data_IF_211246484703
#
_entry.id   IF_211246484703
#
_cell.length_a   1.000
_cell.length_b   1.000
_cell.length_c   1.000
_cell.angle_alpha   90.00
_cell.angle_beta   90.00
_cell.angle_gamma   90.00
#
_symmetry.space_group_name_H-M   'P 1'
#
loop_
_entity.id
_entity.type
_entity.pdbx_description
1 polymer ?
#
# COMPACT_ATOMS: atom_id res chain seq x y z
N UNK A 1 26.52 -16.42 -2.48
CA UNK A 1 25.26 -16.62 -2.73
C UNK A 1 24.12 -16.46 -2.15
N UNK A 2 24.03 -15.95 -1.10
CA UNK A 2 22.67 -15.13 -0.03
C UNK A 2 22.80 -14.11 -0.24
N UNK A 3 24.31 -13.45 -0.35
CA UNK A 3 23.88 -12.04 -0.38
C UNK A 3 23.39 -11.36 -1.97
N UNK A 4 23.84 -11.99 -2.99
CA UNK A 4 23.30 -11.87 -4.29
C UNK A 4 21.45 -11.74 -4.08
N UNK A 5 21.42 -13.01 -3.78
CA UNK A 5 19.40 -13.12 -3.32
C UNK A 5 19.07 -12.00 -2.94
N UNK A 6 19.98 -11.54 -1.70
CA UNK A 6 19.41 -10.85 -0.73
C UNK A 6 19.23 -9.10 -1.65
N UNK A 7 19.90 -8.81 -2.25
CA UNK A 7 20.33 -7.36 -3.31
C UNK A 7 19.03 -7.54 -3.91
N UNK A 8 19.42 -8.50 -4.60
CA UNK A 8 17.67 -9.04 -5.59
C UNK A 8 16.61 -9.14 -5.36
N UNK A 9 15.87 -9.15 -3.46
CA UNK A 9 14.95 -9.40 -3.40
C UNK A 9 14.78 -7.85 -2.57
N UNK A 10 15.68 -7.22 -2.24
CA UNK A 10 15.43 -6.27 -1.50
C UNK A 10 15.99 -4.93 -2.34
N UNK A 11 15.53 -4.90 -3.81
CA UNK A 11 15.74 -3.67 -4.40
C UNK A 11 16.28 -2.36 -4.09
N UNK A 12 14.96 -2.43 -3.79
CA UNK A 12 14.84 0.01 -2.75
C UNK A 12 15.29 -0.20 -2.06
N UNK A 13 15.65 -1.18 -0.78
CA UNK A 13 16.80 -0.99 0.26
C UNK A 13 17.88 -0.83 0.24
N UNK A 14 18.83 -1.39 -0.67
CA UNK A 14 19.91 -1.54 -1.62
C UNK A 14 20.43 -0.53 -2.39
N UNK A 15 18.88 -0.08 -3.37
CA UNK A 15 19.08 1.16 -3.63
C UNK A 15 19.46 2.77 -2.97
N UNK A 16 18.40 2.48 -1.68
CA UNK A 16 18.48 3.59 -0.68
C UNK A 16 19.85 3.58 -0.06
N UNK A 17 20.37 2.82 0.44
CA UNK A 17 21.38 2.50 0.98
C UNK A 17 22.37 3.18 0.10
N UNK A 18 22.83 2.64 -1.05
CA UNK A 18 24.19 2.85 -2.12
C UNK A 18 23.80 4.37 -2.53
N UNK A 19 22.85 5.04 -2.19
CA UNK A 19 22.25 6.34 -2.15
C UNK A 19 22.59 6.78 -1.36
N UNK A 20 22.49 6.45 0.08
CA UNK A 20 22.56 7.00 1.23
C UNK A 20 24.42 7.40 1.37
N UNK A 21 24.59 5.82 1.14
CA UNK A 21 26.43 5.87 1.14
C UNK A 21 26.97 7.06 0.06
N UNK A 22 26.99 6.79 -0.81
CA UNK A 22 27.21 8.16 -1.87
C UNK A 22 27.10 9.34 -1.88
N UNK A 23 25.76 9.49 -0.93
CA UNK A 23 25.64 11.02 -0.49
C UNK A 23 26.54 11.79 0.58
N UNK A 24 26.82 10.39 1.05
CA UNK A 24 27.98 10.80 2.37
C UNK A 24 29.45 10.89 2.05
N UNK A 25 29.76 10.60 1.07
CA UNK A 25 30.92 11.30 0.05
C UNK A 25 30.94 12.75 -0.14
N UNK A 26 29.90 13.63 -0.14
CA UNK A 26 29.62 14.98 -0.40
C UNK A 26 29.47 15.39 0.91
N UNK A 27 28.23 15.36 2.34
CA UNK A 27 28.56 15.35 3.22
C UNK A 27 28.93 14.21 4.09
N UNK A 28 29.62 14.22 4.59
CA UNK A 28 30.71 13.53 5.56
C UNK A 28 29.32 13.22 7.06
N UNK A 29 29.61 12.42 7.47
CA UNK A 29 28.56 12.13 8.22
C UNK A 29 28.78 12.75 9.92
N UNK A 30 28.00 13.55 10.40
CA UNK A 30 28.13 14.40 11.31
C UNK A 30 26.71 14.33 12.44
N UNK A 31 26.34 15.13 13.74
CA UNK A 31 25.43 14.82 14.25
C UNK A 31 24.35 15.21 13.70
N UNK A 32 24.16 15.77 12.70
CA UNK A 32 23.10 16.48 12.32
C UNK A 32 22.18 15.08 11.41
N UNK A 33 23.11 14.06 10.97
CA UNK A 33 22.36 12.82 10.64
C UNK A 33 21.11 12.25 11.47
N UNK A 34 21.35 11.93 12.87
CA UNK A 34 20.53 11.62 13.76
C UNK A 34 18.87 12.72 13.94
N UNK A 35 19.45 13.83 13.50
CA UNK A 35 18.25 14.98 13.24
C UNK A 35 17.66 14.91 11.89
N UNK A 36 17.90 13.70 10.95
CA UNK A 36 17.41 13.47 9.59
C UNK A 36 16.51 12.71 9.90
N UNK A 37 16.14 11.92 10.52
CA UNK A 37 15.63 10.77 10.73
C UNK A 37 14.00 11.12 11.87
N UNK A 38 13.28 10.76 11.06
CA UNK A 38 11.93 10.68 11.85
C UNK A 38 11.37 9.55 12.44
N UNK A 39 11.37 9.52 13.56
CA UNK A 39 11.50 8.60 14.47
C UNK A 39 10.14 8.59 15.33
N UNK A 40 9.02 9.37 14.79
CA UNK A 40 7.61 9.43 15.05
C UNK A 40 7.49 8.32 13.70
N UNK A 41 6.83 8.91 12.28
CA UNK A 41 7.06 7.93 11.71
C UNK A 41 7.66 6.39 11.60
N UNK A 42 8.56 6.44 11.53
CA UNK A 42 8.91 4.63 11.85
C UNK A 42 8.57 4.17 12.73
N UNK A 43 8.50 4.76 14.34
CA UNK A 43 7.70 3.97 15.41
C UNK A 43 6.64 3.66 15.32
N UNK A 44 5.66 4.88 14.98
CA UNK A 44 3.99 4.26 13.93
C UNK A 44 3.76 3.54 12.86
N UNK A 45 5.04 3.56 11.91
CA UNK A 45 4.78 2.60 10.79
C UNK A 45 5.10 1.05 11.25
N UNK A 46 6.18 0.92 12.37
CA UNK A 46 6.94 -0.11 13.02
C UNK A 46 5.04 -1.04 13.70
N UNK A 47 4.65 0.18 14.37
CA UNK A 47 3.58 -0.57 15.58
C UNK A 47 1.97 -0.74 14.27
N UNK A 48 2.17 -0.06 13.60
CA UNK A 48 0.79 -0.70 12.73
C UNK A 48 1.18 -1.53 11.63
N UNK A 49 2.78 -1.83 11.22
CA UNK A 49 3.10 -3.47 11.16
C UNK A 49 2.86 -4.50 11.71
N UNK A 50 3.37 -4.17 12.77
CA UNK A 50 3.24 -5.36 13.98
C UNK A 50 1.59 -5.80 14.13
N UNK A 51 1.06 -5.18 14.25
CA UNK A 51 -0.40 -5.01 14.75
C UNK A 51 -0.86 -6.04 13.77
N UNK A 52 -0.96 -4.82 11.68
CA UNK A 52 -1.36 -6.29 10.97
C UNK A 52 -0.44 -7.55 10.60
N UNK A 53 0.55 -7.55 10.90
CA UNK A 53 1.05 -8.83 10.81
C UNK A 53 0.61 -9.93 12.48
N UNK A 54 0.31 -9.60 13.36
CA UNK A 54 -0.58 -10.45 14.32
C UNK A 54 -2.18 -10.56 14.14
N UNK A 55 -2.81 -9.59 13.89
CA UNK A 55 -3.81 -10.19 13.00
C UNK A 55 -4.20 -10.71 12.26
N UNK A 56 -2.61 -10.73 11.13
CA UNK A 56 -3.22 -11.54 9.45
C UNK A 56 -2.45 -13.03 10.17
N UNK A 57 -1.62 -12.97 11.50
CA UNK A 57 -1.24 -14.71 11.56
C UNK A 57 -2.33 -15.27 12.38
N UNK A 58 -3.30 -14.75 13.04
CA UNK A 58 -4.76 -15.12 13.87
C UNK A 58 -5.93 -15.59 12.83
N UNK A 59 -5.22 -15.34 11.66
CA UNK A 59 -6.30 -15.43 10.15
C UNK A 59 -7.27 -14.76 10.51
N UNK A 60 -7.78 -13.39 11.05
CA UNK A 60 -9.08 -12.42 11.40
C UNK A 60 -9.16 -12.38 9.93
N UNK A 61 -8.04 -11.90 9.15
CA UNK A 61 -8.86 -11.42 7.83
C UNK A 61 -8.97 -12.39 6.65
N UNK A 62 -8.63 -13.65 6.81
CA UNK A 62 -9.04 -14.84 6.09
C UNK A 62 -10.31 -15.00 6.74
N UNK A 63 -10.93 -14.87 8.01
CA UNK A 63 -11.84 -15.10 8.70
C UNK A 63 -12.91 -14.13 7.72
N UNK A 64 -12.76 -13.08 7.62
CA UNK A 64 -13.54 -11.52 7.55
C UNK A 64 -13.89 -12.22 5.86
N UNK A 65 -12.75 -12.22 5.02
CA UNK A 65 -13.07 -12.89 3.48
C UNK A 65 -14.01 -14.07 3.41
N UNK A 66 -13.72 -15.08 3.93
CA UNK A 66 -14.51 -16.00 4.23
C UNK A 66 -16.46 -15.87 3.69
N UNK A 67 -16.07 -14.63 5.17
CA UNK A 67 -17.49 -14.78 5.50
C UNK A 67 -18.31 -13.77 4.93
N UNK A 68 -17.68 -13.02 3.69
CA UNK A 68 -18.24 -11.72 3.28
C UNK A 68 -18.44 -12.60 1.93
N UNK A 69 -17.11 -13.44 1.38
CA UNK A 69 -17.80 -14.68 0.11
C UNK A 69 -19.05 -15.03 0.44
N UNK A 70 -18.95 -16.38 1.59
CA UNK A 70 -19.90 -17.20 1.90
C UNK A 70 -21.67 -16.90 1.40
N UNK A 71 -21.49 -15.41 1.37
CA UNK A 71 -22.20 -14.35 0.98
C UNK A 71 -22.84 -13.68 -0.05
N UNK A 72 -22.37 -14.63 -1.00
CA UNK A 72 -22.31 -14.03 -2.80
C UNK A 72 -23.23 -14.95 -3.46
N UNK A 73 -24.06 -14.80 -4.20
CA UNK A 73 -24.85 -15.77 -5.19
C UNK A 73 -24.80 -15.50 -6.73
N UNK A 74 -24.12 -14.54 -6.88
CA UNK A 74 -23.84 -14.39 -8.45
C UNK A 74 -22.24 -13.63 -8.63
N UNK A 75 -21.67 -13.92 -9.75
CA UNK A 75 -20.45 -13.49 -10.47
C UNK A 75 -20.21 -12.42 -9.72
N UNK A 76 -21.19 -11.20 -9.85
CA UNK A 76 -21.16 -9.93 -9.81
C UNK A 76 -20.86 -9.79 -8.38
N UNK A 77 -21.74 -10.04 -7.40
CA UNK A 77 -21.12 -9.79 -6.56
C UNK A 77 -19.84 -10.62 -5.78
N UNK A 78 -19.60 -11.68 -6.24
CA UNK A 78 -18.51 -12.17 -6.05
C UNK A 78 -17.27 -11.25 -6.53
N UNK A 79 -16.83 -10.52 -7.27
CA UNK A 79 -16.27 -10.23 -7.94
C UNK A 79 -16.35 -8.66 -7.52
N UNK A 80 -17.13 -8.16 -6.63
CA UNK A 80 -17.51 -6.78 -6.16
C UNK A 80 -17.20 -7.28 -4.45
N UNK A 81 -17.24 -8.58 -3.87
CA UNK A 81 -16.71 -8.59 -2.32
C UNK A 81 -15.21 -8.58 -2.45
N UNK A 82 -14.92 -9.17 -3.49
CA UNK A 82 -12.96 -9.90 -4.09
C UNK A 82 -12.40 -8.27 -4.03
N UNK A 83 -12.76 -7.35 -4.98
CA UNK A 83 -12.40 -5.93 -5.31
C UNK A 83 -13.24 -5.22 -3.82
N UNK A 84 -14.04 -4.99 -3.39
CA UNK A 84 -14.31 -4.57 -2.34
C UNK A 84 -13.19 -4.70 -1.46
N UNK A 85 -13.06 -6.05 -0.73
CA UNK A 85 -12.16 -6.12 0.43
C UNK A 85 -10.59 -6.09 0.21
N UNK A 86 -10.37 -5.47 -1.31
CA UNK A 86 -9.11 -4.75 -1.37
C UNK A 86 -8.63 -3.09 -1.41
N UNK A 87 -10.35 -2.59 -1.51
CA UNK A 87 -10.55 -1.80 -2.08
C UNK A 87 -10.54 -0.76 -0.25
N UNK A 88 -11.44 -1.49 0.50
CA UNK A 88 -11.94 -0.81 1.92
C UNK A 88 -10.84 -1.26 3.08
N UNK A 89 -10.59 -2.60 2.71
CA UNK A 89 -9.71 -3.23 3.53
C UNK A 89 -7.94 -2.58 3.51
N UNK A 90 -7.97 -1.85 2.26
CA UNK A 90 -6.30 -1.28 2.29
C UNK A 90 -6.66 0.21 3.07
N UNK A 91 -7.74 0.91 3.11
CA UNK A 91 -7.76 1.82 3.88
C UNK A 91 -7.46 1.79 5.16
N UNK A 92 -7.67 1.05 5.89
CA UNK A 92 -7.13 0.44 7.66
C UNK A 92 -5.43 -0.47 7.55
N UNK A 93 -5.65 -1.29 6.57
CA UNK A 93 -4.11 -2.69 6.81
C UNK A 93 -2.96 -2.24 5.54
N UNK A 94 -3.03 -1.36 5.20
CA UNK A 94 -2.46 -1.13 3.83
C UNK A 94 -2.50 -1.83 2.74
N UNK A 95 -1.98 -0.99 2.01
CA UNK A 95 -2.42 -1.41 0.45
C UNK A 95 -1.68 -2.68 0.29
N UNK A 96 -0.30 -2.89 0.51
CA UNK A 96 0.68 -4.69 0.68
C UNK A 96 -0.26 -5.43 1.33
N UNK A 97 -0.66 -5.21 2.55
CA UNK A 97 -1.43 -6.38 3.45
C UNK A 97 -2.74 -7.03 2.78
N UNK A 98 -3.05 -5.26 2.07
CA UNK A 98 -4.17 -6.33 1.75
C UNK A 98 -4.14 -6.81 0.16
N UNK A 99 -3.77 -6.93 -0.60
CA UNK A 99 -3.34 -7.51 -1.78
C UNK A 99 -2.48 -9.11 -1.15
N UNK A 100 -1.74 -9.03 -0.28
CA UNK A 100 -0.98 -10.19 -0.09
C UNK A 100 -2.00 -11.29 0.83
N UNK A 101 -3.16 -10.48 1.19
CA UNK A 101 -4.00 -11.23 1.97
C UNK A 101 -5.51 -11.70 1.13
N UNK A 102 -5.82 -10.98 0.34
CA UNK A 102 -7.49 -11.23 -0.74
C UNK A 102 -6.95 -11.46 -1.99
N UNK A 103 -5.69 -11.06 -2.63
CA UNK A 103 -5.60 -11.92 -4.21
C UNK A 103 -5.29 -13.16 -4.21
N UNK A 104 -5.10 -14.05 -3.01
CA UNK A 104 -4.88 -15.48 -3.21
C UNK A 104 -6.55 -15.89 -3.30
N UNK A 105 -7.46 -15.32 -2.60
CA UNK A 105 -9.10 -15.83 -2.70
C UNK A 105 -10.04 -15.90 -4.18
N UNK A 106 -9.61 -15.04 -5.38
CA UNK A 106 -9.73 -15.23 -6.79
C UNK A 106 -9.35 -16.70 -7.31
N UNK A 107 -8.15 -17.07 -6.60
CA UNK A 107 -7.38 -18.26 -7.01
C UNK A 107 -7.99 -19.23 -6.82
N UNK A 108 -8.69 -19.44 -5.74
CA UNK A 108 -9.09 -20.66 -4.66
C UNK A 108 -10.99 -20.68 -5.34
N UNK A 109 -11.36 -19.58 -5.03
CA UNK A 109 -12.91 -19.41 -5.74
C UNK A 109 -13.34 -19.77 -6.66
N UNK A 110 -12.39 -18.89 -7.91
CA UNK A 110 -12.36 -19.47 -9.41
C UNK A 110 -12.07 -20.56 -9.96
N UNK A 111 -11.43 -21.12 -9.44
CA UNK A 111 -11.21 -22.67 -9.76
C UNK A 111 -12.42 -23.38 -9.60
N UNK A 112 -13.29 -22.97 -8.20
CA UNK A 112 -14.05 -24.28 -8.21
C UNK A 112 -15.43 -23.80 -8.81
N UNK A 113 -15.54 -22.71 -10.16
CA UNK A 113 -16.60 -22.22 -10.52
C UNK A 113 -16.56 -22.96 -12.09
N UNK A 114 -15.39 -23.67 -12.27
CA UNK A 114 -15.70 -24.07 -13.66
C UNK A 114 -14.84 -23.07 -14.52
N UNK A 115 -14.21 -24.09 -15.57
CA UNK A 115 -12.24 -23.64 -16.68
C UNK A 115 -13.33 -22.06 -17.39
N UNK A 116 -14.75 -22.26 -17.54
CA UNK A 116 -14.51 -20.60 -18.66
C UNK A 116 -14.53 -19.39 -17.79
N UNK A 117 -15.74 -19.63 -16.49
CA UNK A 117 -15.55 -18.67 -15.56
C UNK A 117 -14.17 -17.99 -15.05
N UNK A 118 -13.58 -19.10 -14.54
CA UNK A 118 -12.49 -18.78 -14.28
C UNK A 118 -11.25 -18.31 -15.22
N UNK A 119 -11.44 -18.41 -16.85
CA UNK A 119 -10.82 -17.87 -17.64
C UNK A 119 -11.50 -16.54 -17.93
N UNK A 120 -12.37 -16.25 -17.42
CA UNK A 120 -12.63 -15.08 -18.15
C UNK A 120 -12.49 -14.05 -16.82
N UNK A 121 -12.28 -14.33 -15.65
CA UNK A 121 -12.44 -13.34 -14.56
C UNK A 121 -11.46 -13.18 -14.08
N UNK A 122 -10.67 -14.58 -13.74
CA UNK A 122 -9.46 -14.26 -13.40
C UNK A 122 -8.45 -13.60 -13.12
N UNK A 123 -7.67 -13.28 -14.18
CA UNK A 123 -6.84 -11.89 -15.04
C UNK A 123 -7.81 -10.60 -14.31
N UNK A 124 -9.05 -10.43 -14.83
CA UNK A 124 -9.47 -8.85 -14.50
C UNK A 124 -9.99 -8.56 -12.83
N UNK A 125 -10.09 -9.34 -12.46
CA UNK A 125 -10.55 -9.29 -10.61
C UNK A 125 -9.16 -9.28 -10.30
N UNK A 126 -8.41 -9.82 -10.58
CA UNK A 126 -6.97 -9.65 -10.09
C UNK A 126 -6.10 -8.42 -10.34
N UNK A 127 -6.18 -7.60 -11.23
CA UNK A 127 -6.62 -6.52 -11.74
C UNK A 127 -6.94 -5.62 -11.07
N UNK A 128 -8.23 -5.58 -11.02
CA UNK A 128 -9.18 -4.47 -10.20
C UNK A 128 -9.17 -4.65 -8.52
N UNK A 129 -8.73 -5.84 -8.15
CA UNK A 129 -8.01 -6.04 -6.82
C UNK A 129 -7.02 -5.04 -6.85
N UNK A 130 -5.39 -5.01 -7.37
CA UNK A 130 -4.49 -4.16 -7.43
C UNK A 130 -4.63 -2.86 -7.68
N UNK A 131 -5.68 -2.19 -8.48
CA UNK A 131 -6.10 -0.82 -8.28
C UNK A 131 -6.71 -0.72 -7.41
N UNK A 132 -7.32 -1.48 -6.79
CA UNK A 132 -8.46 -1.04 -5.96
C UNK A 132 -7.79 -1.17 -4.18
N UNK A 133 -6.77 -1.98 -4.31
CA UNK A 133 -5.76 -1.72 -3.04
C UNK A 133 -4.78 -0.36 -2.71
N UNK A 134 -4.25 0.34 -4.13
CA UNK A 134 -3.44 1.15 -4.88
C UNK A 134 -4.61 2.60 -4.29
N UNK A 135 -6.09 2.12 -4.85
CA UNK A 135 -6.47 3.14 -4.83
C UNK A 135 -7.47 3.49 -3.31
N UNK A 136 -8.32 2.49 -2.84
CA UNK A 136 -8.71 2.37 -1.82
C UNK A 136 -7.41 3.14 -0.16
N UNK A 137 -6.81 2.89 -0.13
CA UNK A 137 -5.61 2.84 0.67
C UNK A 137 -5.21 4.30 0.48
N UNK A 138 -5.33 5.48 -0.45
CA UNK A 138 -5.19 6.63 -0.87
C UNK A 138 -5.97 7.55 0.52
N UNK A 139 -7.06 6.87 0.31
CA UNK A 139 -8.34 8.13 1.43
C UNK A 139 -7.41 8.14 3.13
N UNK A 140 -6.88 7.25 3.66
CA UNK A 140 -6.09 7.60 4.74
C UNK A 140 -5.09 7.54 4.78
N UNK A 141 -4.59 8.59 6.04
CA UNK A 141 -2.82 8.50 6.37
C UNK A 141 -2.55 6.60 6.93
N UNK A 142 -2.99 5.74 7.23
CA UNK A 142 -2.27 4.65 7.60
C UNK A 142 -2.72 3.52 6.29
N UNK A 143 -3.12 4.07 4.88
CA UNK A 143 -3.60 3.18 4.16
C UNK A 143 -2.59 2.58 3.20
N UNK A 144 -1.29 3.69 3.32
CA UNK A 144 -0.02 3.42 2.55
C UNK A 144 1.56 4.42 3.75
N UNK A 145 2.36 3.85 3.87
CA UNK A 145 3.61 4.37 4.37
C UNK A 145 3.84 5.73 4.16
N UNK A 146 3.94 5.43 2.56
CA UNK A 146 4.09 7.61 2.23
C UNK A 146 3.34 8.54 2.67
N UNK A 147 1.55 8.37 2.63
CA UNK A 147 0.74 8.81 3.48
C UNK A 147 0.84 9.02 5.08
N UNK A 148 0.88 8.01 5.30
CA UNK A 148 1.74 8.19 6.70
C UNK A 148 2.51 9.21 7.50
N UNK A 149 4.15 8.99 6.56
CA UNK A 149 4.51 9.93 6.52
C UNK A 149 4.54 11.65 6.37
N UNK A 150 3.56 11.92 4.98
CA UNK A 150 3.09 12.88 4.76
C UNK A 150 2.40 13.38 5.70
N UNK A 151 1.43 13.08 5.74
CA UNK A 151 0.24 13.47 6.90
C UNK A 151 1.22 13.91 7.99
N UNK A 152 2.16 12.55 8.25
CA UNK A 152 3.00 13.18 9.91
C UNK A 152 3.56 14.83 9.72
N UNK A 153 4.42 15.22 8.08
CA UNK A 153 4.98 15.95 8.13
C UNK A 153 4.02 17.68 7.72
N UNK A 154 2.78 17.11 7.18
CA UNK A 154 1.69 18.18 6.57
C UNK A 154 1.15 19.10 7.78
N UNK A 155 0.94 18.79 8.75
CA UNK A 155 0.55 19.24 10.36
C UNK A 155 -1.31 19.07 9.91
N UNK A 156 -1.42 18.67 8.94
CA UNK A 156 -3.43 18.78 8.76
C UNK A 156 -4.10 17.82 9.58
N UNK A 157 -5.60 17.74 10.02
CA UNK A 157 -5.95 17.02 10.16
C UNK A 157 -6.22 15.73 9.45
N UNK A 158 -6.76 14.89 10.27
CA UNK A 158 -7.26 13.44 9.73
C UNK A 158 -8.43 13.81 8.95
N UNK A 159 -9.93 14.74 8.99
CA UNK A 159 -10.90 15.61 8.16
C UNK A 159 -10.07 15.30 7.24
N UNK A 160 -8.74 16.28 7.72
CA UNK A 160 -8.50 17.37 6.20
C UNK A 160 -7.95 16.63 5.23
N UNK A 161 -7.35 15.53 5.57
CA UNK A 161 -6.28 14.48 4.93
C UNK A 161 -7.61 13.86 4.05
N UNK A 162 -8.41 13.23 4.89
CA UNK A 162 -9.57 12.54 3.98
C UNK A 162 -10.33 13.26 3.03
N UNK A 163 -11.01 14.76 3.23
CA UNK A 163 -11.35 15.70 2.67
C UNK A 163 -11.02 15.71 1.06
N UNK A 164 -9.35 15.98 1.00
CA UNK A 164 -8.35 16.34 0.04
C UNK A 164 -8.60 14.92 -0.56
N UNK A 165 -8.32 13.93 -0.44
CA UNK A 165 -8.25 12.62 -0.95
C UNK A 165 -9.71 12.07 -1.70
N UNK A 166 -10.97 12.16 -0.73
CA UNK A 166 -12.28 11.71 -0.65
C UNK A 166 -12.50 11.92 -2.57
N UNK A 167 -12.41 12.72 -3.12
CA UNK A 167 -13.19 13.14 -4.51
C UNK A 167 -12.18 11.97 -5.45
N UNK A 168 -10.76 11.65 -5.14
CA UNK A 168 -10.37 10.70 -6.19
C UNK A 168 -10.85 9.30 -5.82
N UNK A 169 -10.95 9.29 -4.47
CA UNK A 169 -11.28 8.07 -4.14
C UNK A 169 -12.77 7.49 -4.46
N UNK A 170 -13.47 8.70 -3.99
CA UNK A 170 -15.15 8.21 -4.87
C UNK A 170 -15.15 7.84 -6.25
N UNK A 171 -14.14 8.64 -7.25
CA UNK A 171 -13.83 8.47 -8.19
C UNK A 171 -13.41 7.34 -8.95
N UNK A 172 -12.31 6.45 -8.13
CA UNK A 172 -12.02 5.77 -8.26
C UNK A 172 -12.79 4.87 -7.87
N UNK A 173 -13.70 4.30 -6.96
CA UNK A 173 -14.63 4.00 -6.72
C UNK A 173 -15.92 3.31 -7.65
N UNK A 174 -16.50 4.61 -8.71
CA UNK A 174 -17.34 4.73 -9.51
C UNK A 174 -16.87 4.19 -10.53
N UNK A 175 -15.35 4.16 -10.94
CA UNK A 175 -14.59 3.02 -12.08
C UNK A 175 -14.39 1.82 -11.55
N UNK A 176 -14.27 1.73 -10.73
CA UNK A 176 -13.83 -0.09 -10.30
C UNK A 176 -15.41 -0.82 -10.49
N UNK A 177 -16.59 -0.04 -9.65
CA UNK A 177 -17.81 -0.76 -9.77
C UNK A 177 -18.66 -0.68 -11.88
N UNK A 178 -18.12 0.43 -12.29
CA UNK A 178 -18.67 0.10 -13.70
C UNK A 178 -17.38 -1.12 -14.41
N UNK A 179 -16.46 -1.11 -14.27
CA UNK A 179 -15.69 -1.43 -14.94
C UNK A 179 -15.93 -3.45 -14.52
N UNK A 180 -16.12 -3.63 -13.06
CA UNK A 180 -16.93 -4.72 -12.40
C UNK A 180 -18.05 -5.16 -13.47
N UNK A 181 -18.88 -4.33 -13.67
CA UNK A 181 -20.70 -4.42 -14.27
C UNK A 181 -20.06 -4.90 -15.62
N UNK A 182 -19.01 -4.22 -16.23
CA UNK A 182 -18.83 -4.47 -17.58
C UNK A 182 -17.98 -5.78 -18.00
N UNK A 183 -17.53 -6.06 -17.16
CA UNK A 183 -16.13 -7.55 -17.27
C UNK A 183 -17.77 -8.63 -16.80
N UNK A 184 -18.72 -8.32 -15.84
CA UNK A 184 -19.82 -9.54 -15.27
C UNK A 184 -20.46 -9.95 -16.06
N UNK A 185 -21.23 -8.58 -17.48
CA UNK A 185 -21.65 -8.90 -18.14
C UNK A 185 -21.96 -9.66 -19.09
N UNK A 186 -20.99 -10.44 -19.22
CA UNK A 186 -20.47 -11.59 -20.03
C UNK A 186 -20.73 -13.20 -19.29
N UNK A 187 -20.64 -13.01 -18.28
CA UNK A 187 -20.47 -13.94 -17.10
C UNK A 187 -21.32 -14.40 -16.15
N UNK A 188 -22.35 -13.78 -16.42
CA UNK A 188 -23.50 -13.93 -14.77
C UNK A 188 -24.18 -15.56 -15.31
N UNK A 189 -23.39 -15.96 -14.06
CA UNK A 189 -23.73 -17.13 -13.61
C UNK A 189 -24.62 -16.96 -12.02
N UNK A 190 -25.17 -18.15 -11.32
CA UNK A 190 -25.80 -17.98 -10.27
C UNK A 190 -24.86 -18.71 -9.58
N UNK A 191 -24.36 -18.54 -8.26
CA UNK A 191 -23.15 -19.62 -7.51
C UNK A 191 -23.96 -19.83 -6.41
N UNK A 192 -23.85 -20.99 -6.35
CA UNK A 192 -23.80 -22.00 -5.25
C UNK A 192 -22.47 -21.89 -4.03
N UNK A 193 -21.96 -20.70 -3.58
CA UNK A 193 -20.67 -20.58 -2.59
C UNK A 193 -20.55 -21.22 -1.17
N UNK A 194 -21.82 -21.92 -0.56
CA UNK A 194 -21.86 -22.61 0.77
C UNK A 194 -20.94 -23.08 0.79
N UNK A 195 -20.96 -24.17 -0.06
CA UNK A 195 -19.16 -25.24 -0.26
C UNK A 195 -18.34 -25.19 -0.26
N UNK A 196 -17.78 -23.78 -0.81
CA UNK A 196 -17.23 -23.27 -1.48
C UNK A 196 -15.86 -22.65 -0.38
N UNK A 197 -16.74 -22.43 0.54
CA UNK A 197 -15.91 -21.69 1.93
C UNK A 197 -15.54 -22.29 3.10
N UNK A 198 -16.47 -23.87 2.93
CA UNK A 198 -16.39 -24.59 3.94
C UNK A 198 -15.28 -25.09 4.79
N UNK A 199 -14.32 -24.79 4.30
CA UNK A 199 -12.68 -26.16 4.47
C UNK A 199 -12.13 -24.94 5.77
N UNK A 200 -11.98 -25.36 6.84
CA UNK A 200 -11.20 -25.24 8.30
C UNK A 200 -10.40 -24.32 8.35
N UNK A 201 -11.02 -22.58 8.50
CA UNK A 201 -9.76 -21.84 9.16
C UNK A 201 -9.47 -22.46 10.46
N UNK A 202 -8.36 -22.42 10.51
CA UNK A 202 -7.76 -22.00 11.88
C UNK A 202 -8.34 -21.24 12.27
N UNK A 203 -9.00 -21.24 13.33
CA UNK A 203 -9.32 -19.79 14.18
C UNK A 203 -8.60 -19.41 15.03
N UNK A 204 -7.96 -18.39 15.04
CA UNK A 204 -6.66 -17.82 15.68
C UNK A 204 -7.34 -17.95 16.89
N UNK A 205 -6.07 -17.02 18.17
CA UNK A 205 -6.48 -16.98 19.71
C UNK A 205 -7.46 -15.97 19.39
N UNK A 206 -8.93 -15.60 20.22
CA UNK A 206 -9.60 -14.93 20.03
C UNK A 206 -9.40 -13.50 21.14
N UNK A 207 -9.05 -14.19 21.79
CA UNK A 207 -7.99 -13.20 22.87
C UNK A 207 -6.54 -12.26 22.18
N UNK A 208 -5.75 -12.81 21.94
CA UNK A 208 -4.68 -12.81 20.96
C UNK A 208 -4.70 -11.37 19.55
N UNK A 209 -6.67 -11.88 19.39
CA UNK A 209 -7.28 -11.05 18.17
C UNK A 209 -7.51 -9.67 18.48
N UNK A 210 -8.13 -9.84 20.09
CA UNK A 210 -8.42 -9.06 21.23
C UNK A 210 -7.59 -7.44 21.06
N UNK A 211 -6.54 -8.30 21.41
CA UNK A 211 -5.20 -7.74 21.85
C UNK A 211 -5.03 -6.78 20.55
N UNK A 212 -4.93 -7.57 19.66
CA UNK A 212 -4.09 -6.63 18.68
C UNK A 212 -5.28 -5.64 17.85
N UNK A 213 -6.32 -5.95 18.23
CA UNK A 213 -7.62 -4.64 17.87
C UNK A 213 -7.00 -3.50 18.63
N UNK A 214 -7.20 -3.88 20.03
CA UNK A 214 -7.16 -3.38 20.87
C UNK A 214 -5.72 -1.85 20.80
N UNK A 215 -4.39 -3.06 20.71
CA UNK A 215 -3.33 -2.31 20.23
C UNK A 215 -3.63 -1.06 18.58
N UNK A 216 -4.59 -2.10 17.72
CA UNK A 216 -4.43 -1.34 16.30
C UNK A 216 -5.33 0.28 17.10
N UNK A 217 -6.36 0.31 18.00
CA UNK A 217 -7.16 1.77 17.99
C UNK A 217 -5.68 2.54 18.91
N UNK A 218 -5.10 2.01 19.91
CA UNK A 218 -3.82 2.73 20.51
C UNK A 218 -3.11 3.53 19.80
N UNK A 219 -2.47 2.47 18.05
CA UNK A 219 -2.19 3.28 17.16
C UNK A 219 -2.78 3.99 16.46
N UNK A 220 -3.98 3.81 16.05
CA UNK A 220 -4.78 5.03 15.29
C UNK A 220 -4.72 6.59 16.51
N UNK A 221 -5.08 6.30 17.74
CA UNK A 221 -4.63 7.48 18.72
C UNK A 221 -3.62 8.46 18.87
N UNK A 222 -2.60 7.47 18.43
CA UNK A 222 -1.07 7.76 17.99
C UNK A 222 -0.93 8.60 16.58
N UNK A 223 -1.68 8.39 15.89
CA UNK A 223 -1.53 8.55 14.21
C UNK A 223 -2.59 10.51 14.62
N UNK A 224 -3.56 10.00 15.46
CA UNK A 224 -4.16 11.31 15.29
C UNK A 224 -3.77 12.32 16.24
N UNK A 225 -2.75 12.05 16.49
CA UNK A 225 -1.81 12.72 17.66
C UNK A 225 -2.49 12.87 19.33
N UNK A 226 -3.72 12.06 19.42
CA UNK A 226 -3.88 12.36 20.84
C UNK A 226 -2.99 11.60 21.64
N UNK A 227 -2.37 10.41 21.10
CA UNK A 227 -1.62 9.70 22.32
C UNK A 227 0.01 10.03 21.33
N UNK A 228 1.45 10.36 22.60
CA UNK A 228 2.71 10.30 22.02
C UNK A 228 2.98 8.54 21.64
N UNK A 229 3.21 9.07 20.56
CA UNK A 229 3.90 8.08 19.75
C UNK A 229 4.90 6.77 20.42
N UNK A 230 5.57 7.05 21.42
CA UNK A 230 6.59 6.17 22.32
C UNK A 230 5.59 5.99 23.07
N UNK A 231 4.64 6.19 23.67
CA UNK A 231 3.72 4.82 24.09
C UNK A 231 2.69 3.88 23.68
N UNK A 232 2.55 4.52 22.29
CA UNK A 232 2.14 3.26 21.58
C UNK A 232 3.02 2.25 20.91
N UNK A 233 4.31 3.01 20.57
CA UNK A 233 5.13 2.27 20.32
C UNK A 233 5.63 1.06 21.34
N UNK A 234 5.97 1.15 22.74
CA UNK A 234 6.37 0.79 23.76
C UNK A 234 5.01 -0.06 24.24
N UNK A 235 3.91 0.13 23.92
CA UNK A 235 2.99 -0.69 24.66
C UNK A 235 3.02 -1.98 23.22
N UNK A 236 3.05 -1.56 21.91
CA UNK A 236 2.68 -2.80 21.08
C UNK A 236 4.33 -3.91 20.86
N UNK A 237 5.06 -2.59 21.23
CA UNK A 237 6.60 -3.80 21.26
C UNK A 237 6.04 -4.95 22.31
N UNK A 238 6.01 -4.10 23.78
CA UNK A 238 5.47 -4.98 25.22
C UNK A 238 4.71 -6.44 24.89
N UNK A 239 3.71 -5.81 24.53
CA UNK A 239 2.75 -6.62 24.03
C UNK A 239 3.26 -8.01 22.67
N UNK A 240 3.97 -7.38 22.27
CA UNK A 240 3.91 -8.42 21.04
C UNK A 240 5.26 -9.37 21.87
N UNK A 241 6.24 -9.17 22.36
CA UNK A 241 7.14 -9.75 23.14
C UNK A 241 6.43 -10.81 23.96
N UNK A 242 5.68 -10.60 24.52
CA UNK A 242 5.28 -11.11 25.41
C UNK A 242 3.59 -12.36 25.12
N UNK A 243 2.86 -11.67 24.48
CA UNK A 243 1.74 -12.23 23.89
C UNK A 243 2.31 -13.26 22.29
N UNK A 244 2.65 -12.96 21.94
CA UNK A 244 3.25 -13.17 20.43
C UNK A 244 4.54 -13.18 19.88
N UNK A 245 5.65 -13.37 19.84
CA UNK A 245 6.97 -12.65 19.73
C UNK A 245 7.16 -13.38 18.53
N UNK A 246 6.22 -14.20 17.65
CA UNK A 246 6.63 -14.59 16.62
C UNK A 246 6.29 -13.44 15.83
N UNK A 247 5.15 -12.93 15.63
CA UNK A 247 4.59 -12.04 14.88
C UNK A 247 6.15 -10.55 14.53
N UNK A 248 7.07 -10.13 15.66
CA UNK A 248 7.73 -9.40 15.21
C UNK A 248 8.60 -9.95 14.47
N UNK A 249 8.86 -11.22 13.83
CA UNK A 249 9.98 -11.95 12.70
C UNK A 249 9.15 -11.53 11.51
N UNK A 250 8.16 -11.31 11.46
CA UNK A 250 7.25 -11.14 10.22
C UNK A 250 6.93 -9.90 10.05
N UNK A 251 7.23 -8.62 10.58
CA UNK A 251 7.35 -7.20 10.29
C UNK A 251 8.32 -7.31 9.46
N UNK A 252 8.42 -6.19 8.45
CA UNK A 252 8.79 -5.43 7.06
C UNK A 252 10.16 -4.46 7.54
N UNK A 253 10.87 -4.80 8.21
CA UNK A 253 12.27 -4.36 8.58
C UNK A 253 12.90 -3.73 7.09
N UNK A 254 12.82 -4.60 6.44
CA UNK A 254 13.52 -3.86 4.95
C UNK A 254 13.07 -2.43 4.66
N UNK A 255 11.17 -2.33 4.84
CA UNK A 255 10.81 -1.28 4.51
C UNK A 255 11.36 0.04 5.46
N UNK A 256 11.45 -0.48 6.72
CA UNK A 256 11.71 0.81 8.10
C UNK A 256 13.28 0.96 7.81
N UNK A 257 14.28 0.06 7.37
CA UNK A 257 15.55 0.67 6.67
C UNK A 257 15.71 1.42 5.81
N UNK A 258 14.72 1.29 4.65
CA UNK A 258 14.47 2.26 3.45
C UNK A 258 14.25 3.37 3.64
N UNK A 259 13.64 3.64 4.94
CA UNK A 259 12.93 4.88 5.15
C UNK A 259 14.10 5.89 6.32
N UNK A 260 14.96 5.19 6.50
CA UNK A 260 16.09 5.43 7.56
C UNK A 260 17.52 5.73 6.60
N UNK A 261 17.56 5.10 5.39
CA UNK A 261 18.53 5.09 4.35
C UNK A 261 17.84 6.48 3.48
N UNK A 262 16.63 6.68 2.80
CA UNK A 262 16.77 7.63 2.26
C UNK A 262 15.94 8.94 3.32
N UNK A 263 16.01 8.99 4.38
CA UNK A 263 16.46 10.16 5.60
C UNK A 263 17.59 10.46 5.55
N UNK A 264 18.48 9.52 5.65
CA UNK A 264 20.06 10.13 5.36
C UNK A 264 20.32 10.86 4.03
N UNK A 265 19.96 10.00 3.14
CA UNK A 265 20.29 10.64 1.65
C UNK A 265 19.48 11.53 1.06
N UNK A 266 18.41 12.18 1.62
CA UNK A 266 17.76 13.25 1.22
C UNK A 266 18.14 14.61 2.27
N UNK A 267 18.87 14.06 3.86
CA UNK A 267 19.18 15.13 4.66
C UNK A 267 20.21 15.67 4.33
N UNK A 268 21.22 15.29 3.23
CA UNK A 268 22.44 14.95 2.43
C UNK A 268 22.16 15.95 1.66
N UNK A 269 21.13 15.86 0.52
CA UNK A 269 21.37 16.84 -0.32
C UNK A 269 20.65 17.98 -0.21
N UNK A 270 19.64 17.98 0.82
CA UNK A 270 18.98 19.29 1.22
C UNK A 270 20.38 20.06 1.82
N UNK A 271 21.83 19.55 2.34
CA UNK A 271 22.82 20.53 2.43
C UNK A 271 24.03 20.77 1.29
N UNK A 272 23.36 20.77 0.00
CA UNK A 272 23.82 20.60 -1.09
C UNK A 272 23.49 22.17 -1.93
N UNK A 273 23.48 23.48 -1.73
CA UNK A 273 23.30 23.94 -2.15
C UNK A 273 22.80 24.26 -3.79
N UNK A 274 23.44 23.78 -4.29
CA UNK A 274 23.30 24.04 -5.59
C UNK A 274 21.68 22.98 -6.57
N UNK A 275 22.07 21.21 -5.49
CA UNK A 275 21.06 20.70 -5.82
C UNK A 275 19.74 21.36 -5.60
N UNK A 276 19.30 21.51 -3.89
CA UNK A 276 18.93 21.63 -3.25
C UNK A 276 17.90 23.10 -3.86
N UNK A 277 18.21 24.10 -4.37
CA UNK A 277 17.94 25.22 -5.25
C UNK A 277 17.48 24.85 -6.53
N UNK A 278 18.19 24.27 -7.72
CA UNK A 278 17.50 23.50 -8.34
C UNK A 278 16.23 22.75 -8.24
N UNK A 279 16.42 21.54 -7.83
CA UNK A 279 15.15 21.03 -7.55
C UNK A 279 14.06 21.44 -7.22
N UNK A 280 13.91 22.37 -6.07
CA UNK A 280 13.28 23.49 -5.60
C UNK A 280 12.52 24.48 -6.07
N UNK A 281 12.98 24.94 -7.33
CA UNK A 281 13.22 25.36 -8.49
C UNK A 281 11.90 24.65 -9.60
N UNK A 282 12.20 23.52 -9.57
CA UNK A 282 12.03 22.42 -10.55
C UNK A 282 10.49 22.09 -10.08
N UNK A 283 10.28 21.94 -9.06
CA UNK A 283 9.33 21.23 -8.60
C UNK A 283 8.17 22.36 -8.14
N UNK A 284 8.76 23.77 -7.77
CA UNK A 284 7.63 25.18 -7.58
C UNK A 284 6.63 24.92 -8.61
N UNK A 285 4.84 24.62 -8.32
CA UNK A 285 4.20 24.67 -8.77
C UNK A 285 3.50 23.53 -10.06
N UNK A 286 4.60 22.11 -9.83
CA UNK A 286 4.03 21.31 -10.67
C UNK A 286 4.68 19.74 -9.17
N UNK A 287 4.53 20.06 -8.66
CA UNK A 287 4.67 19.16 -7.47
C UNK A 287 4.10 17.96 -7.80
N UNK A 288 2.31 17.62 -8.16
CA UNK A 288 1.64 16.99 -8.44
C UNK A 288 2.60 16.02 -9.82
N UNK A 289 2.63 16.35 -10.48
CA UNK A 289 3.13 15.99 -12.24
C UNK A 289 4.49 15.28 -11.83
N UNK A 290 5.28 16.03 -11.07
CA UNK A 290 7.04 15.82 -10.87
C UNK A 290 6.65 14.35 -10.03
N UNK A 291 5.53 14.33 -8.98
CA UNK A 291 5.47 13.34 -8.00
C UNK A 291 5.00 12.16 -8.97
N UNK A 292 4.16 12.49 -9.48
CA UNK A 292 3.58 11.22 -10.47
C UNK A 292 4.73 10.51 -11.13
N UNK A 293 5.27 11.48 -11.76
CA UNK A 293 6.47 10.39 -12.95
C UNK A 293 7.62 10.26 -11.84
N UNK A 294 8.14 10.76 -10.89
CA UNK A 294 8.95 10.16 -9.91
C UNK A 294 8.71 8.74 -9.74
N UNK A 295 7.53 9.10 -9.45
CA UNK A 295 6.96 7.03 -8.77
C UNK A 295 6.93 6.26 -10.12
N UNK A 296 6.83 6.37 -11.49
CA UNK A 296 7.11 5.83 -12.14
C UNK A 296 8.28 4.87 -12.24
N UNK A 297 9.42 5.50 -11.76
CA UNK A 297 10.81 5.12 -11.87
C UNK A 297 11.21 4.49 -10.27
N UNK A 298 10.51 5.64 -9.54
CA UNK A 298 11.76 5.07 -8.05
C UNK A 298 10.54 4.26 -7.05
N UNK A 299 8.92 4.26 -7.57
CA UNK A 299 7.60 4.01 -6.47
C UNK A 299 7.68 4.88 -6.09
N UNK A 300 5.84 5.38 -5.30
CA UNK A 300 5.44 6.01 -4.71
C UNK A 300 5.65 6.65 -3.29
N UNK A 301 6.45 5.09 -2.46
CA UNK A 301 7.15 5.92 -1.13
C UNK A 301 8.46 6.63 -1.26
N UNK A 302 9.46 5.92 -1.72
CA UNK A 302 10.64 6.52 -2.62
C UNK A 302 10.36 8.02 -2.90
N UNK A 303 9.36 8.60 -3.83
CA UNK A 303 9.36 9.71 -4.50
C UNK A 303 8.67 10.73 -3.69
N UNK A 304 7.93 10.09 -2.13
CA UNK A 304 7.23 10.92 -1.25
C UNK A 304 8.24 11.37 -0.82
N UNK A 305 9.06 10.28 0.06
CA UNK A 305 10.40 10.65 0.80
C UNK A 305 11.49 12.08 0.16
N UNK A 306 11.39 11.44 -1.23
CA UNK A 306 12.80 12.24 -2.02
C UNK A 306 12.04 14.03 -1.55
N UNK A 307 11.09 14.13 -2.96
CA UNK A 307 10.18 15.09 -3.37
C UNK A 307 10.20 16.01 -1.89
N UNK A 308 9.64 15.20 -1.05
CA UNK A 308 9.28 16.08 0.68
C UNK A 308 10.43 16.96 1.72
N UNK A 309 11.46 16.81 0.90
CA UNK A 309 12.71 17.15 1.56
C UNK A 309 12.86 18.86 0.62
N UNK A 310 12.34 18.73 -0.35
CA UNK A 310 12.51 20.21 -1.56
C UNK A 310 11.30 21.01 -1.45
N UNK A 311 10.31 20.61 -0.93
CA UNK A 311 8.41 21.54 -1.38
C UNK A 311 8.13 21.11 -0.10
N UNK A 312 7.25 22.09 0.20
CA UNK A 312 6.39 22.83 1.50
C UNK A 312 5.43 22.39 0.87
N UNK A 313 4.81 21.86 -0.09
CA UNK A 313 3.68 21.73 -0.66
C UNK A 313 3.20 20.31 -0.71
N UNK A 314 2.82 20.10 0.57
CA UNK A 314 2.53 18.40 1.10
C UNK A 314 1.56 18.09 0.64
N UNK A 315 0.17 18.51 0.62
CA UNK A 315 -0.91 18.65 0.21
C UNK A 315 -0.80 17.78 -1.52
N UNK A 316 -0.16 18.98 -2.10
CA UNK A 316 0.49 18.32 -3.76
C UNK A 316 1.20 17.25 -3.86
N UNK A 317 2.07 17.14 -2.64
CA UNK A 317 2.83 15.47 -2.78
C UNK A 317 1.60 14.08 -2.26
N UNK A 318 1.03 14.36 -1.24
CA UNK A 318 -0.17 13.03 -1.25
C UNK A 318 -0.93 13.03 -2.52
N UNK A 319 -1.28 14.53 -2.92
CA UNK A 319 -2.36 13.75 -4.32
C UNK A 319 -1.20 13.06 -5.56
N UNK A 320 -0.10 13.95 -5.49
CA UNK A 320 0.81 12.73 -6.63
C UNK A 320 1.30 11.96 -6.81
N UNK A 321 1.70 11.44 -5.25
CA UNK A 321 2.36 10.32 -5.26
C UNK A 321 1.43 8.74 -5.01
N UNK A 322 0.55 9.69 -4.01
CA UNK A 322 -0.97 8.63 -4.58
C UNK A 322 -1.36 7.97 -5.81
N UNK A 323 -2.13 9.03 -6.40
CA UNK A 323 -2.08 8.86 -8.08
C UNK A 323 -1.03 8.55 -8.77
N UNK A 324 0.73 8.83 -8.66
CA UNK A 324 1.46 8.15 -9.07
C UNK A 324 1.82 6.98 -8.53
N UNK A 325 1.26 6.37 -7.86
CA UNK A 325 0.85 4.84 -7.72
C UNK A 325 0.26 4.05 -8.59
N UNK A 326 -0.51 4.45 -9.36
CA UNK A 326 -0.97 3.79 -10.47
C UNK A 326 0.31 4.02 -12.08
N UNK A 327 0.07 3.55 -12.91
CA UNK A 327 0.91 3.35 -13.89
C UNK A 327 2.06 2.02 -14.47
N UNK A 328 2.87 2.37 -13.95
CA UNK A 328 3.87 0.99 -14.25
C UNK A 328 3.44 -0.17 -12.93
N UNK A 329 4.30 -1.45 -13.07
CA UNK A 329 4.01 -2.40 -11.84
C UNK A 329 5.54 -1.48 -10.85
N UNK A 330 6.15 -0.41 -11.34
CA UNK A 330 6.96 0.08 -10.24
C UNK A 330 6.73 0.91 -9.75
N UNK A 331 5.59 1.63 -9.76
CA UNK A 331 5.26 2.81 -9.26
C UNK A 331 4.80 2.57 -8.09
N UNK A 332 4.03 1.32 -8.02
CA UNK A 332 3.22 0.87 -6.50
C UNK A 332 3.81 -0.66 -6.43
N UNK A 333 4.87 -0.78 -4.83
CA UNK A 333 5.25 -2.00 -4.75
C UNK A 333 4.60 -3.36 -4.57
N UNK A 334 3.47 -2.74 -3.78
CA UNK A 334 1.72 -3.51 -3.94
C UNK A 334 2.06 -4.13 -5.10
N UNK A 335 1.84 -3.53 -6.36
CA UNK A 335 1.40 -3.98 -8.18
C UNK A 335 2.24 -5.33 -7.73
N UNK A 336 3.39 -5.69 -7.37
CA UNK A 336 4.59 -6.42 -8.00
C UNK A 336 3.66 -7.73 -7.20
N UNK A 337 3.26 -7.60 -5.93
CA UNK A 337 2.57 -8.58 -5.03
C UNK A 337 1.37 -9.72 -5.54
N UNK A 338 0.91 -8.95 -6.53
CA UNK A 338 -0.23 -9.36 -7.40
C UNK A 338 0.33 -9.98 -8.69
N UNK A 339 0.94 -9.50 -9.20
CA UNK A 339 1.72 -9.86 -10.50
C UNK A 339 2.74 -11.13 -10.51
N UNK A 340 3.36 -11.53 -8.94
CA UNK A 340 4.09 -12.69 -8.49
C UNK A 340 3.08 -13.76 -8.23
N UNK A 341 1.85 -13.25 -7.85
CA UNK A 341 0.82 -14.25 -7.73
C UNK A 341 0.76 -14.78 -8.90
N UNK A 342 -0.06 -14.02 -9.96
CA UNK A 342 0.12 -14.60 -11.19
C UNK A 342 1.08 -15.29 -12.17
N UNK A 343 2.44 -14.93 -11.49
CA UNK A 343 3.24 -15.47 -11.81
C UNK A 343 3.60 -17.17 -11.59
N UNK A 344 3.19 -17.13 -10.29
CA UNK A 344 3.29 -18.52 -9.93
C UNK A 344 1.94 -19.39 -9.92
N UNK A 345 0.97 -18.79 -10.08
CA UNK A 345 -0.80 -19.33 -10.28
C UNK A 345 -1.01 -20.02 -11.51
N UNK A 346 -0.41 -18.87 -12.46
CA UNK A 346 -0.83 -18.81 -14.05
C UNK A 346 0.37 -18.53 -14.56
N UNK A 347 1.24 -18.95 -14.96
CA UNK A 347 2.29 -18.51 -15.57
C UNK A 347 1.95 -18.26 -17.12
N UNK A 348 1.04 -18.76 -17.83
CA UNK A 348 0.59 -18.23 -19.38
C UNK A 348 -0.27 -16.85 -19.37
N UNK A 349 -0.78 -16.61 -18.40
CA UNK A 349 -1.31 -15.06 -17.84
C UNK A 349 -0.73 -14.24 -17.60
N UNK A 350 0.97 -14.56 -17.60
CA UNK A 350 1.74 -12.68 -17.31
C UNK A 350 1.43 -11.88 -18.37
N UNK A 351 1.26 -12.05 -19.41
CA UNK A 351 1.55 -11.23 -20.99
C UNK A 351 0.12 -10.28 -20.49
N UNK A 352 -0.96 -11.43 -20.56
CA UNK A 352 -2.63 -10.75 -20.48
C UNK A 352 -2.69 -10.29 -18.89
N UNK A 353 -2.04 -10.73 -18.05
CA UNK A 353 -2.44 -9.58 -17.06
C UNK A 353 -1.51 -7.71 -16.87
N UNK A 354 -0.27 -8.43 -17.55
CA UNK A 354 0.77 -7.02 -17.49
C UNK A 354 0.18 -6.03 -18.57
N UNK A 355 -0.69 -6.69 -19.50
CA UNK A 355 -1.16 -5.83 -20.67
C UNK A 355 -2.64 -5.33 -20.40
N UNK A 356 -3.07 -6.09 -19.45
CA UNK A 356 -4.63 -5.38 -18.69
C UNK A 356 -4.24 -4.30 -17.42
N UNK A 357 -3.62 -4.77 -16.66
CA UNK A 357 -2.97 -4.29 -15.48
C UNK A 357 -2.51 -2.58 -16.46
N UNK A 358 -1.17 -2.69 -17.19
CA UNK A 358 -0.64 -1.50 -18.03
C UNK A 358 -1.79 -0.27 -17.79
N UNK A 359 -2.88 -1.08 -18.94
CA UNK A 359 -4.14 -0.48 -19.64
C UNK A 359 -4.80 0.41 -18.48
N UNK A 360 -5.08 -0.52 -17.48
CA UNK A 360 -6.02 0.04 -16.60
C UNK A 360 -5.71 1.05 -15.62
N UNK A 361 -4.14 0.78 -15.48
CA UNK A 361 -3.52 1.98 -14.29
C UNK A 361 -3.59 3.19 -15.05
N UNK A 362 -3.08 3.06 -16.46
CA UNK A 362 -3.32 4.31 -17.22
C UNK A 362 -4.19 4.69 -17.31
N UNK A 363 -5.62 4.16 -17.56
CA UNK A 363 -6.73 5.03 -17.59
C UNK A 363 -6.93 5.56 -16.66
N UNK A 364 -7.33 4.84 -15.25
CA UNK A 364 -7.27 5.37 -14.35
C UNK A 364 -6.54 6.91 -13.82
N UNK A 365 -4.92 6.82 -13.85
CA UNK A 365 -4.15 7.76 -13.97
C UNK A 365 -4.56 9.52 -14.57
N UNK A 366 -5.20 8.81 -16.18
CA UNK A 366 -5.55 9.62 -16.98
C UNK A 366 -6.86 10.28 -16.27
N UNK A 367 -7.79 9.80 -15.99
CA UNK A 367 -9.13 10.57 -15.26
C UNK A 367 -8.89 11.16 -14.41
N UNK A 368 -7.64 10.23 -13.16
CA UNK A 368 -7.89 10.95 -11.60
C UNK A 368 -6.98 12.27 -12.17
N UNK A 369 -6.06 12.50 -12.87
CA UNK A 369 -5.23 13.40 -13.08
C UNK A 369 -6.08 14.63 -13.87
N UNK A 370 -7.12 14.46 -14.64
CA UNK A 370 -7.83 15.19 -14.94
C UNK A 370 -9.14 15.54 -13.89
N UNK A 371 -9.74 14.66 -12.93
CA UNK A 371 -10.47 14.88 -11.71
C UNK A 371 -9.09 15.92 -10.86
N UNK A 372 -8.03 15.92 -10.82
CA UNK A 372 -7.09 16.44 -10.18
C UNK A 372 -6.84 18.33 -10.72
N UNK A 373 -6.86 17.86 -12.19
CA UNK A 373 -6.55 19.38 -13.08
C UNK A 373 -8.58 20.03 -12.74
N UNK A 374 -9.75 19.69 -12.82
CA UNK A 374 -9.88 20.43 -12.36
C UNK A 374 -10.87 21.15 -11.44
N UNK A 375 -10.00 20.23 -10.45
CA UNK A 375 -10.30 20.28 -8.79
C UNK A 375 -9.07 22.26 -8.48
N UNK A 376 -8.49 21.58 -9.34
CA UNK A 376 -6.99 23.10 -9.29
C UNK A 376 -7.60 24.18 -9.23
#
# INVERSE_FOLDING_TARGET
MKLKQFLQQETVLTAAAVLAVVSAFFVPPDMQYIGYIDLRTLAILFSLMTVMAGLRRQGFFDGLGRTLLSRTHSTFQLTMVLVGLCFFGSMFITNDVSLLTFVPFPFVVLNRLGADVRRALLIPVVCMQTVAANLGSMLTPIGNPQNLYLYGKSGMSIGGFVLLMLPYTLVSLLLLLAWAAMVCRKTSAALSVDELVSSSASQGDQKIILLYLVLFAVCLLSVIRVLPYGIAFAAVLVCALFADPRTLRTVDYSLLLTFVAFFIFIGNLGRIPAFSGWLQEFLTGREVLVAVLASQVTSNVPAALLLSGFTAETQALIIGTNLGGLGTLIASMASLISYRQIARELPQGKKQYFGLFTLSNLIFLAILLGVWFLLR
#
